data_IF_271992330333
#
_entry.id   IF_271992330333
#
_cell.length_a   1.000
_cell.length_b   1.000
_cell.length_c   1.000
_cell.angle_alpha   90.00
_cell.angle_beta   90.00
_cell.angle_gamma   90.00
#
_symmetry.space_group_name_H-M   'P 1'
#
loop_
_entity.id
_entity.type
_entity.pdbx_description
1 polymer ?
#
# COMPACT_ATOMS: atom_id res chain seq x y z
N UNK A 1 4.17 15.46 20.08
CA UNK A 1 3.23 15.09 19.53
C UNK A 1 4.03 15.27 18.25
N UNK A 2 4.69 16.61 17.83
CA UNK A 2 5.18 17.38 17.01
C UNK A 2 6.17 16.86 16.57
N UNK A 3 7.35 16.67 17.39
CA UNK A 3 8.11 15.75 17.48
C UNK A 3 7.94 14.00 16.63
N UNK A 4 7.26 13.42 17.02
CA UNK A 4 6.78 12.35 16.21
C UNK A 4 6.24 11.90 14.77
N UNK A 5 5.46 13.40 14.79
CA UNK A 5 5.12 13.62 13.52
C UNK A 5 6.29 14.05 12.81
N UNK A 6 7.34 14.74 12.58
CA UNK A 6 8.53 14.73 12.34
C UNK A 6 9.21 14.12 11.80
N UNK A 7 9.39 12.97 12.44
CA UNK A 7 10.55 11.84 12.63
C UNK A 7 9.43 11.22 11.34
N UNK A 8 8.39 10.95 11.64
CA UNK A 8 7.33 10.05 10.91
C UNK A 8 7.33 10.42 9.64
N UNK A 9 7.08 11.59 9.46
CA UNK A 9 7.11 12.68 8.14
C UNK A 9 8.57 12.54 7.17
N UNK A 10 9.50 12.37 8.17
CA UNK A 10 10.50 11.51 7.08
C UNK A 10 10.73 10.60 6.79
N UNK A 11 10.26 9.22 7.86
CA UNK A 11 10.24 8.08 7.28
C UNK A 11 9.33 8.05 5.96
N UNK A 12 8.06 8.99 6.34
CA UNK A 12 7.13 8.80 5.42
C UNK A 12 7.64 8.93 3.62
N UNK A 13 8.04 10.24 3.81
CA UNK A 13 8.96 10.92 2.57
C UNK A 13 10.31 10.20 2.03
N UNK A 14 10.98 9.07 2.49
CA UNK A 14 11.63 8.60 2.29
C UNK A 14 10.92 7.11 1.45
N UNK A 15 9.76 6.40 2.00
CA UNK A 15 9.24 5.83 1.33
C UNK A 15 8.09 6.14 0.25
N UNK A 16 8.07 7.06 0.49
CA UNK A 16 7.33 7.63 -0.63
C UNK A 16 7.83 7.69 -1.29
N UNK A 17 9.15 8.24 -1.84
CA UNK A 17 9.86 8.80 -2.95
C UNK A 17 10.48 6.78 -3.00
N UNK A 18 10.97 5.80 -2.83
CA UNK A 18 11.05 4.84 -3.16
C UNK A 18 10.07 3.94 -3.82
N UNK A 19 8.88 4.18 -3.58
CA UNK A 19 7.36 4.14 -4.17
C UNK A 19 7.38 4.44 -5.61
N UNK A 20 7.51 5.90 -5.65
CA UNK A 20 7.32 6.59 -6.70
C UNK A 20 8.38 5.99 -7.56
N UNK A 21 9.69 5.83 -7.42
CA UNK A 21 10.63 5.29 -8.14
C UNK A 21 10.06 3.65 -9.49
N UNK A 22 9.30 2.94 -8.47
CA UNK A 22 8.85 1.85 -8.79
C UNK A 22 8.07 2.22 -10.41
N UNK A 23 7.28 3.43 -10.54
CA UNK A 23 6.88 3.66 -11.41
C UNK A 23 7.53 3.03 -12.98
N UNK A 24 8.89 3.24 -12.91
CA UNK A 24 9.30 3.08 -14.05
C UNK A 24 9.55 1.19 -14.19
N UNK A 25 8.81 0.51 -13.17
CA UNK A 25 9.00 -0.78 -13.03
C UNK A 25 7.27 -1.33 -14.05
N UNK A 26 6.26 -0.39 -13.17
CA UNK A 26 4.97 -0.48 -12.82
C UNK A 26 4.35 1.08 -13.29
N UNK A 27 4.85 1.01 -14.86
CA UNK A 27 4.12 2.71 -15.14
C UNK A 27 2.52 2.39 -15.06
N UNK A 28 1.89 3.56 -15.24
CA UNK A 28 0.69 3.67 -15.53
C UNK A 28 -0.05 2.99 -16.47
N UNK A 29 -1.60 1.97 -16.14
CA UNK A 29 -1.69 1.30 -17.58
C UNK A 29 -1.26 0.04 -17.77
N UNK A 30 0.23 -0.30 -17.08
CA UNK A 30 0.68 -1.09 -17.47
C UNK A 30 -0.11 -2.62 -17.25
N UNK A 31 -0.38 -3.89 -18.43
CA UNK A 31 -1.40 -5.17 -17.62
C UNK A 31 -0.93 -5.61 -16.81
N UNK A 32 -1.87 -5.61 -15.83
CA UNK A 32 -1.15 -6.35 -14.34
C UNK A 32 -3.23 -7.35 -14.20
N UNK A 33 -2.73 -8.59 -14.17
CA UNK A 33 -3.69 -9.30 -13.44
C UNK A 33 -3.45 -10.68 -12.56
N UNK A 34 -4.66 -11.26 -12.30
CA UNK A 34 -4.36 -12.23 -11.31
C UNK A 34 -3.58 -13.36 -11.71
N UNK A 35 -2.71 -13.58 -12.86
CA UNK A 35 -1.35 -14.36 -13.16
C UNK A 35 -0.22 -13.54 -12.70
N UNK A 36 0.18 -12.15 -12.26
CA UNK A 36 1.11 -11.91 -11.69
C UNK A 36 1.07 -12.23 -10.49
N UNK A 37 2.66 -12.65 -10.30
CA UNK A 37 3.09 -13.31 -8.73
C UNK A 37 4.16 -12.30 -8.37
N UNK A 38 4.07 -12.29 -7.09
CA UNK A 38 5.34 -11.89 -5.99
C UNK A 38 5.39 -12.35 -4.85
N UNK A 39 6.88 -12.94 -4.63
CA UNK A 39 7.05 -13.46 -3.27
C UNK A 39 7.06 -11.88 -2.00
N UNK A 40 6.96 -12.49 -1.26
CA UNK A 40 6.75 -10.71 -0.27
C UNK A 40 7.52 -11.44 1.07
N UNK A 41 8.33 -9.92 1.35
CA UNK A 41 9.32 -10.19 2.29
C UNK A 41 8.99 -10.00 3.47
N UNK A 42 7.33 -9.02 3.91
CA UNK A 42 6.74 -8.86 4.76
C UNK A 42 6.80 -9.89 5.90
N UNK A 43 6.79 -11.06 5.75
CA UNK A 43 6.35 -11.97 6.76
C UNK A 43 4.97 -12.73 6.56
N UNK A 44 4.01 -11.77 6.50
CA UNK A 44 2.48 -12.46 7.04
C UNK A 44 2.35 -13.24 5.96
N UNK A 45 2.18 -13.27 4.94
CA UNK A 45 2.15 -14.16 3.99
C UNK A 45 3.24 -14.15 3.20
N UNK A 46 3.38 -15.72 2.63
CA UNK A 46 4.33 -15.94 1.54
C UNK A 46 4.52 -14.98 -0.19
N UNK A 47 3.38 -14.73 -0.31
CA UNK A 47 3.76 -13.79 -1.77
C UNK A 47 1.93 -13.88 -1.93
N UNK A 48 1.54 -13.21 -3.36
CA UNK A 48 0.08 -13.39 -3.69
C UNK A 48 0.56 -12.73 -5.38
N UNK A 49 -0.80 -13.10 -5.91
CA UNK A 49 -1.61 -12.80 -7.23
C UNK A 49 -2.01 -11.10 -7.19
N UNK A 50 -2.10 -10.63 -8.45
CA UNK A 50 -2.77 -9.68 -8.95
C UNK A 50 -2.57 -8.23 -8.35
N UNK A 51 -3.70 -7.94 -7.29
CA UNK A 51 -3.53 -6.53 -6.84
C UNK A 51 -2.37 -7.06 -5.39
N UNK A 52 -2.57 -8.02 -4.70
CA UNK A 52 -1.43 -8.56 -3.77
C UNK A 52 -0.03 -8.62 -4.17
N UNK A 53 0.20 -9.17 -5.45
CA UNK A 53 1.65 -9.03 -6.10
C UNK A 53 1.94 -7.30 -6.36
N UNK A 54 1.57 -6.78 -6.69
CA UNK A 54 1.60 -5.52 -7.17
C UNK A 54 2.14 -4.86 -5.75
N UNK A 55 1.14 -4.88 -4.99
CA UNK A 55 1.15 -3.85 -3.77
C UNK A 55 2.62 -4.41 -2.76
N UNK A 56 2.41 -6.01 -2.98
CA UNK A 56 3.41 -6.57 -2.04
C UNK A 56 5.27 -5.78 -2.93
N UNK A 57 5.22 -5.92 -4.10
CA UNK A 57 6.91 -6.00 -4.90
C UNK A 57 6.65 -3.87 -4.73
N UNK A 58 6.04 -3.23 -4.43
CA UNK A 58 5.92 -1.80 -3.93
C UNK A 58 6.81 -1.73 -2.69
N UNK A 59 5.74 -2.35 -1.55
CA UNK A 59 6.29 -2.23 -0.37
C UNK A 59 7.69 -3.06 0.03
N UNK A 60 7.92 -4.22 -0.84
CA UNK A 60 9.43 -4.55 -0.63
C UNK A 60 10.32 -3.74 -1.00
N UNK A 61 10.22 -2.65 -2.37
CA UNK A 61 10.82 -2.12 -2.70
C UNK A 61 11.13 -0.35 -1.78
N UNK A 62 10.16 0.00 -1.40
CA UNK A 62 10.23 0.84 -0.11
C UNK A 62 10.63 0.26 1.21
N UNK A 63 10.50 -1.27 2.01
CA UNK A 63 10.30 -1.32 3.01
C UNK A 63 11.85 -2.64 2.76
N UNK A 64 12.03 -3.69 2.26
CA UNK A 64 12.97 -3.93 2.21
C UNK A 64 12.53 -5.26 3.08
N UNK A 65 13.52 -5.68 3.95
CA UNK A 65 13.26 -6.75 4.79
C UNK A 65 12.59 -6.66 6.27
N UNK A 66 12.27 -5.82 5.84
CA UNK A 66 10.91 -5.19 7.66
C UNK A 66 9.82 -6.08 7.53
N UNK A 67 9.97 -6.49 8.58
CA UNK A 67 8.63 -7.51 9.37
C UNK A 67 7.68 -6.57 8.80
N UNK A 68 5.94 -6.85 8.54
CA UNK A 68 4.94 -6.31 8.86
C UNK A 68 4.44 -7.00 9.69
N UNK A 69 3.52 -5.96 10.44
CA UNK A 69 2.35 -6.35 11.38
C UNK A 69 0.90 -5.83 11.24
N UNK A 70 0.67 -6.30 11.71
CA UNK A 70 -1.35 -6.01 10.99
C UNK A 70 -2.03 -5.27 11.98
N UNK A 71 -2.95 -4.00 11.84
CA UNK A 71 -4.01 -3.37 12.84
C UNK A 71 -5.19 -3.29 12.22
N UNK A 72 -5.86 -2.93 12.99
CA UNK A 72 -7.32 -1.69 12.03
C UNK A 72 -7.65 -0.62 12.85
N UNK A 73 -6.25 0.45 12.93
CA UNK A 73 -6.95 1.58 13.40
C UNK A 73 -6.68 2.24 12.35
N UNK A 74 -7.79 2.86 11.73
CA UNK A 74 -7.79 3.90 10.38
C UNK A 74 -7.65 4.83 10.57
N UNK A 75 -7.23 5.30 11.56
CA UNK A 75 -6.76 6.85 11.80
C UNK A 75 -5.51 6.72 12.14
N UNK A 76 -4.78 5.90 11.93
CA UNK A 76 -2.96 5.62 12.00
C UNK A 76 -2.93 4.97 10.79
N UNK A 77 -3.23 4.88 9.41
CA UNK A 77 -2.63 5.09 8.15
C UNK A 77 -1.30 5.73 8.21
N UNK A 78 -0.27 4.72 7.57
CA UNK A 78 1.03 5.54 7.39
C UNK A 78 1.41 5.41 5.70
N UNK A 79 1.85 6.25 5.09
CA UNK A 79 2.49 5.83 4.03
C UNK A 79 3.66 4.72 3.67
N UNK A 80 2.88 4.38 2.52
CA UNK A 80 3.67 2.47 2.31
C UNK A 80 2.81 1.67 3.23
N UNK A 81 1.47 1.96 3.76
CA UNK A 81 0.93 0.76 4.27
C UNK A 81 0.39 -0.06 3.27
N UNK A 82 0.32 -1.27 3.30
CA UNK A 82 -1.25 -2.13 2.01
C UNK A 82 -1.98 -2.49 3.40
N UNK A 83 -3.33 -2.26 2.60
CA UNK A 83 -4.75 -2.01 3.10
C UNK A 83 -5.47 -3.19 1.93
N UNK A 84 -6.03 -3.89 2.75
CA UNK A 84 -7.38 -4.49 2.15
C UNK A 84 -8.84 -4.53 2.26
N UNK A 85 -9.20 -3.52 0.96
CA UNK A 85 -10.32 -3.23 0.99
C UNK A 85 -11.26 -3.93 0.05
N UNK A 86 -12.52 -3.68 -0.07
CA UNK A 86 -13.18 -3.69 -0.29
C UNK A 86 -13.94 -5.51 -0.39
N UNK A 87 -14.48 -5.11 1.04
CA UNK A 87 -14.75 -6.31 2.07
C UNK A 87 -13.35 -8.00 2.12
N UNK A 88 -12.22 -7.49 1.72
CA UNK A 88 -11.36 -8.51 2.25
C UNK A 88 -10.87 -9.12 0.63
N UNK A 89 -11.42 -7.95 -0.68
CA UNK A 89 -11.30 -8.50 -1.91
C UNK A 89 -10.14 -7.92 -2.63
N UNK A 90 -9.69 -7.15 -2.18
CA UNK A 90 -8.78 -6.01 -2.94
C UNK A 90 -7.20 -5.44 -2.11
N UNK A 91 -6.38 -5.15 -2.62
CA UNK A 91 -5.23 -4.96 -1.79
C UNK A 91 -4.96 -3.48 -2.78
N UNK A 92 -4.70 -2.35 -1.59
CA UNK A 92 -3.89 -1.11 -2.37
C UNK A 92 -2.52 -0.82 -1.12
N UNK A 93 -1.54 0.06 -2.04
CA UNK A 93 -1.00 0.49 -1.17
C UNK A 93 -0.53 2.08 -1.43
N UNK A 94 -0.63 2.51 0.22
CA UNK A 94 -0.94 3.58 0.39
C UNK A 94 0.51 4.68 -0.04
N UNK A 95 0.46 6.04 -1.05
CA UNK A 95 0.90 6.82 -1.23
C UNK A 95 0.85 8.04 -0.10
N UNK A 96 -0.19 8.29 0.30
CA UNK A 96 -0.20 9.46 0.73
C UNK A 96 -1.26 9.65 1.52
N UNK A 97 -0.87 10.10 3.08
CA UNK A 97 -2.32 10.04 3.69
C UNK A 97 -2.54 11.79 4.30
N UNK A 98 -3.72 12.18 3.81
CA UNK A 98 -4.86 13.21 3.93
C UNK A 98 -5.37 13.11 5.29
N UNK A 99 -5.96 14.07 6.03
CA UNK A 99 -7.10 14.13 6.53
C UNK A 99 -8.30 12.98 6.79
N UNK A 100 -8.73 13.13 5.69
CA UNK A 100 -10.10 12.26 5.90
C UNK A 100 -10.05 11.10 4.74
N UNK A 101 -8.92 11.56 4.02
CA UNK A 101 -8.75 10.55 2.69
C UNK A 101 -6.77 9.65 2.36
N UNK A 102 -6.91 8.61 1.65
CA UNK A 102 -5.65 8.68 1.38
C UNK A 102 -5.36 8.08 0.17
N UNK A 103 -4.46 8.43 -0.68
CA UNK A 103 -4.05 8.70 -2.34
C UNK A 103 -3.27 6.88 -2.02
N UNK A 104 -3.37 6.47 -3.12
CA UNK A 104 -3.12 4.98 -2.89
C UNK A 104 -2.93 4.15 -4.51
N UNK A 105 -1.98 3.47 -4.53
CA UNK A 105 -1.57 2.65 -5.81
C UNK A 105 -2.00 1.34 -5.99
N UNK A 106 -2.64 0.92 -6.92
CA UNK A 106 -3.12 -0.73 -6.88
C UNK A 106 -2.77 -1.52 -8.15
N UNK A 107 -2.70 -2.72 -8.48
CA UNK A 107 -2.87 -3.49 -9.32
C UNK A 107 -4.10 -4.10 -9.84
N UNK A 108 -3.89 -4.79 -11.07
CA UNK A 108 -5.19 -5.45 -11.67
C UNK A 108 -6.70 -4.54 -11.37
N UNK A 109 -6.11 -3.23 -11.15
CA UNK A 109 -7.49 -2.42 -11.61
C UNK A 109 -7.56 -2.21 -13.04
N UNK A 110 -9.00 -2.80 -12.89
CA UNK A 110 -9.63 -3.31 -14.70
C UNK A 110 -8.44 -3.32 -15.42
N UNK A 111 -7.89 -4.68 -14.85
CA UNK A 111 -6.50 -5.23 -15.10
C UNK A 111 -5.24 -4.51 -15.79
N UNK A 112 -5.12 -3.21 -15.54
CA UNK A 112 -4.25 -2.64 -15.14
C UNK A 112 -3.17 -2.33 -13.78
N UNK A 113 -2.54 -1.52 -13.95
CA UNK A 113 -1.62 -0.76 -12.72
C UNK A 113 -2.29 0.96 -12.72
N UNK A 114 -2.59 1.44 -11.34
CA UNK A 114 -2.76 2.62 -11.37
C UNK A 114 -2.46 3.56 -10.10
N UNK A 115 -1.75 4.32 -10.38
CA UNK A 115 -1.41 5.16 -9.53
C UNK A 115 -2.83 6.31 -9.25
N UNK A 116 -2.90 6.66 -7.72
CA UNK A 116 -3.53 7.78 -7.57
C UNK A 116 -4.96 8.07 -7.26
N UNK A 117 -5.11 6.84 -7.20
CA UNK A 117 -6.91 6.34 -6.32
C UNK A 117 -6.65 7.20 -5.18
N UNK A 118 -8.28 8.09 -4.99
CA UNK A 118 -8.46 8.53 -3.81
C UNK A 118 -9.25 7.80 -3.10
N UNK A 119 -9.11 7.11 -1.77
CA UNK A 119 -10.02 6.63 -1.21
C UNK A 119 -10.09 7.44 0.71
N UNK A 120 -11.80 7.28 1.16
CA UNK A 120 -12.21 8.24 1.97
C UNK A 120 -11.81 6.98 3.08
N UNK A 121 -11.36 8.11 4.46
CA UNK A 121 -11.22 6.53 5.77
C UNK A 121 -12.70 6.33 6.15
N UNK A 122 -13.57 7.20 5.70
CA UNK A 122 -14.97 6.78 6.01
C UNK A 122 -15.26 5.39 5.56
N UNK A 123 -14.96 5.58 3.96
CA UNK A 123 -15.37 4.17 4.01
C UNK A 123 -14.27 2.69 3.70
N UNK A 124 -13.23 3.52 4.19
CA UNK A 124 -12.00 2.06 4.66
C UNK A 124 -12.64 1.63 6.25
N UNK A 125 -12.79 2.55 7.05
CA UNK A 125 -13.71 2.06 8.12
C UNK A 125 -14.45 0.67 8.35
N UNK A 126 -15.31 0.82 6.93
CA UNK A 126 -16.79 0.18 7.09
C UNK A 126 -16.69 -0.81 6.38
N UNK A 127 -15.83 -0.71 5.28
CA UNK A 127 -15.34 -2.47 4.13
C UNK A 127 -14.18 -2.24 4.10
N UNK A 128 -13.03 -1.98 4.55
CA UNK A 128 -11.83 -2.33 5.00
C UNK A 128 -11.74 -3.69 6.17
N UNK A 129 -11.11 -4.53 5.42
CA UNK A 129 -10.17 -5.51 6.50
C UNK A 129 -9.07 -5.22 7.36
N UNK A 130 -8.14 -5.12 7.22
CA UNK A 130 -7.16 -4.76 8.05
C UNK A 130 -5.82 -4.19 7.34
N UNK A 131 -4.70 -3.82 7.74
CA UNK A 131 -4.00 -2.93 7.52
C UNK A 131 -2.66 -3.42 7.80
N UNK A 132 -1.88 -3.62 6.85
CA UNK A 132 -0.19 -4.04 7.11
C UNK A 132 1.02 -3.02 7.25
N UNK A 133 1.25 -2.72 8.33
CA UNK A 133 2.17 -1.89 8.77
C UNK A 133 3.82 -2.38 8.62
N UNK A 134 4.87 -1.53 7.90
CA UNK A 134 6.33 -1.97 8.07
C UNK A 134 6.89 -1.33 8.75
N UNK A 135 6.72 -0.13 9.42
CA UNK A 135 7.50 0.68 10.11
C UNK A 135 6.13 1.28 11.23
#
# INVERSE_FOLDING_TARGET
>A
AGELAVADTGAANDIYDKMIAQKANFPEGLKWTNDNYYGWKGGIYSGGFGCAAFAFAVSDAASGDARATIHHDYNNIRVGDILRVENDTHSVIVLEVKQDSVIVAEGNYNSSIHWGRELQKADLADNGSYIMTRY
#
